data_IF_118234002076
#
_entry.id   IF_118234002076
#
_cell.length_a   1.000
_cell.length_b   1.000
_cell.length_c   1.000
_cell.angle_alpha   90.00
_cell.angle_beta   90.00
_cell.angle_gamma   90.00
#
_symmetry.space_group_name_H-M   'P 1'
#
loop_
_entity.id
_entity.type
_entity.pdbx_description
1 polymer ?
#
# COMPACT_ATOMS: atom_id res chain seq x y z
N UNK A 1 -18.39 -2.94 3.65
CA UNK A 1 -17.36 -4.19 3.69
C UNK A 1 -17.29 -4.08 2.16
N UNK A 2 -15.89 -3.77 2.21
CA UNK A 2 -15.00 -3.40 0.93
C UNK A 2 -15.10 -4.95 0.22
N UNK A 3 -15.59 -5.10 -1.51
CA UNK A 3 -15.95 -6.01 -2.56
C UNK A 3 -14.67 -6.97 -1.91
N UNK A 4 -15.23 -8.22 -2.39
CA UNK A 4 -13.74 -9.66 -2.30
C UNK A 4 -12.64 -8.46 -3.27
N UNK A 5 -13.22 -8.39 -4.26
CA UNK A 5 -11.91 -7.88 -5.61
C UNK A 5 -10.88 -6.34 -5.01
N UNK A 6 -12.22 -5.67 -4.19
CA UNK A 6 -10.79 -4.71 -3.67
C UNK A 6 -10.54 -5.58 -2.96
N UNK A 7 -10.41 -5.85 -1.81
CA UNK A 7 -9.57 -6.71 -0.84
C UNK A 7 -8.33 -7.10 -1.10
N UNK A 8 -8.77 -8.22 -2.43
CA UNK A 8 -8.06 -8.77 -3.48
C UNK A 8 -6.74 -8.05 -3.46
N UNK A 9 -7.29 -6.94 -4.63
CA UNK A 9 -6.04 -6.24 -4.97
C UNK A 9 -5.00 -5.02 -3.67
N UNK A 10 -6.01 -5.08 -2.92
CA UNK A 10 -5.10 -4.55 -1.46
C UNK A 10 -4.10 -5.24 -0.58
N UNK A 11 -4.69 -6.17 -0.71
CA UNK A 11 -3.18 -7.79 -0.38
C UNK A 11 -2.43 -8.24 -1.40
N UNK A 12 -2.70 -8.30 -2.72
CA UNK A 12 -1.56 -8.70 -4.08
C UNK A 12 -1.08 -7.87 -5.27
N UNK A 13 -1.64 -6.85 -5.11
CA UNK A 13 -0.63 -6.13 -5.66
C UNK A 13 0.83 -6.23 -6.12
N UNK A 14 1.29 -5.80 -7.19
CA UNK A 14 3.09 -5.84 -7.05
C UNK A 14 3.59 -4.50 -6.35
N UNK A 15 4.46 -4.96 -5.90
CA UNK A 15 5.65 -4.10 -5.06
C UNK A 15 4.28 -3.85 -3.45
N UNK A 16 3.49 -4.43 -2.99
CA UNK A 16 2.31 -4.63 -2.28
C UNK A 16 3.77 -4.86 -0.90
N UNK A 17 4.44 -5.68 -0.48
CA UNK A 17 5.54 -5.83 0.00
C UNK A 17 7.27 -5.70 -0.20
N UNK A 18 7.21 -5.11 0.99
CA UNK A 18 9.37 -5.42 0.99
C UNK A 18 9.50 -7.45 1.32
N UNK A 19 10.61 -7.54 0.62
CA UNK A 19 10.87 -8.39 1.05
C UNK A 19 12.81 -8.30 1.47
N UNK A 20 12.68 -9.09 2.45
CA UNK A 20 14.57 -8.76 3.27
C UNK A 20 14.65 -10.02 4.07
N UNK A 21 15.94 -10.10 4.42
CA UNK A 21 16.65 -10.99 5.43
C UNK A 21 16.77 -10.14 6.70
N UNK A 22 16.69 -11.14 7.39
CA UNK A 22 16.70 -10.65 9.49
C UNK A 22 17.94 -11.15 9.65
N UNK A 23 18.58 -10.37 10.92
CA UNK A 23 19.47 -10.69 12.37
C UNK A 23 19.00 -10.04 13.43
N UNK A 24 19.17 -11.44 13.97
CA UNK A 24 18.94 -10.74 15.41
C UNK A 24 20.25 -10.45 16.24
N UNK A 25 19.91 -9.13 16.43
CA UNK A 25 20.78 -8.17 17.52
C UNK A 25 21.69 -8.99 18.85
N UNK A 26 22.26 -8.45 19.36
CA UNK A 26 22.67 -8.85 21.09
C UNK A 26 21.76 -8.39 21.86
N UNK A 27 20.72 -7.28 21.80
CA UNK A 27 19.31 -6.96 22.50
C UNK A 27 18.12 -7.60 22.20
N UNK A 28 18.65 -8.99 21.16
CA UNK A 28 17.35 -9.60 20.44
C UNK A 28 16.45 -8.28 19.52
N UNK A 29 16.68 -7.40 19.02
CA UNK A 29 16.68 -6.52 18.34
C UNK A 29 16.87 -7.08 16.83
N UNK A 30 15.65 -6.89 15.79
CA UNK A 30 15.50 -7.33 14.93
C UNK A 30 15.67 -6.51 13.60
N UNK A 31 17.45 -6.67 13.08
CA UNK A 31 17.87 -6.28 11.51
C UNK A 31 17.24 -6.44 10.57
N UNK A 32 16.73 -5.70 9.50
CA UNK A 32 15.91 -5.92 8.17
C UNK A 32 16.82 -5.48 7.51
N UNK A 33 17.49 -5.99 6.25
CA UNK A 33 18.01 -6.27 5.64
C UNK A 33 16.82 -5.96 4.32
N UNK A 34 16.35 -4.61 3.12
CA UNK A 34 15.63 -4.88 2.51
C UNK A 34 16.86 -5.18 0.90
N UNK A 35 15.95 -6.09 0.64
CA UNK A 35 16.23 -6.87 -0.59
C UNK A 35 16.48 -5.99 -1.95
N UNK A 36 15.79 -5.03 -1.59
CA UNK A 36 15.59 -4.18 -3.13
C UNK A 36 16.50 -2.62 -2.97
N UNK A 37 16.05 -2.17 -1.95
CA UNK A 37 16.44 -0.83 -1.38
C UNK A 37 17.72 -0.78 -0.70
N UNK A 38 18.56 -2.10 -0.97
CA UNK A 38 19.95 -1.47 0.25
C UNK A 38 20.06 -1.37 1.45
N UNK A 39 18.83 -1.46 2.25
CA UNK A 39 18.85 -0.31 3.24
C UNK A 39 18.47 -1.49 4.31
N UNK A 40 19.25 -0.73 5.57
CA UNK A 40 19.44 -1.95 6.72
C UNK A 40 18.21 -0.80 7.97
N UNK A 41 17.13 -1.31 8.13
CA UNK A 41 16.40 -1.23 9.19
C UNK A 41 16.10 -1.73 10.42
N UNK A 42 15.57 -1.07 11.63
CA UNK A 42 15.20 -2.16 12.83
C UNK A 42 13.61 -2.36 12.60
N UNK A 43 13.37 -3.73 12.34
CA UNK A 43 12.31 -3.65 12.20
C UNK A 43 11.23 -4.35 13.53
N UNK A 44 10.23 -2.97 13.71
CA UNK A 44 9.45 -3.05 15.06
C UNK A 44 7.98 -4.08 14.45
N UNK A 45 7.72 -4.82 15.11
CA UNK A 45 7.04 -5.66 15.03
C UNK A 45 5.96 -5.72 16.40
N UNK A 46 4.58 -5.40 15.81
CA UNK A 46 3.83 -5.27 17.09
C UNK A 46 3.11 -6.40 16.93
N UNK A 47 2.51 -6.95 18.02
CA UNK A 47 1.21 -8.34 18.39
C UNK A 47 0.17 -7.80 17.37
N UNK A 48 -0.16 -8.92 17.06
CA UNK A 48 -1.07 -9.58 15.85
C UNK A 48 -0.97 -9.08 14.51
N UNK A 49 0.49 -8.12 14.62
CA UNK A 49 0.97 -7.54 13.36
C UNK A 49 0.91 -8.60 11.79
N UNK A 50 0.73 -9.01 10.64
CA UNK A 50 0.84 -10.01 9.60
C UNK A 50 2.01 -10.05 8.89
N UNK A 51 3.13 -11.04 8.97
CA UNK A 51 4.44 -11.25 8.19
C UNK A 51 3.99 -11.92 7.65
N UNK A 52 5.07 -12.48 6.66
CA UNK A 52 4.81 -13.57 5.84
C UNK A 52 6.28 -14.05 5.70
N UNK A 53 6.85 -15.27 6.13
CA UNK A 53 8.04 -16.10 6.28
C UNK A 53 8.27 -17.43 5.03
N UNK A 54 9.55 -16.81 4.44
CA UNK A 54 10.11 -18.20 3.36
C UNK A 54 10.36 -19.08 4.23
N UNK A 55 9.66 -20.46 4.01
CA UNK A 55 10.32 -21.61 4.87
C UNK A 55 10.15 -22.83 3.71
N UNK A 56 11.66 -23.54 3.53
CA UNK A 56 11.33 -24.65 2.70
C UNK A 56 10.63 -23.97 1.15
N UNK A 57 11.50 -22.92 0.78
CA UNK A 57 10.63 -22.32 -0.11
C UNK A 57 9.54 -21.50 -0.59
N UNK A 58 8.97 -21.79 0.17
CA UNK A 58 7.43 -21.40 -0.08
C UNK A 58 6.84 -19.93 1.22
N UNK A 59 6.12 -19.19 0.77
CA UNK A 59 6.06 -18.24 2.04
C UNK A 59 4.69 -18.52 2.46
N UNK A 60 4.75 -17.96 3.40
CA UNK A 60 3.40 -18.71 4.88
C UNK A 60 3.29 -17.22 5.55
N UNK A 61 1.91 -17.22 5.30
CA UNK A 61 1.82 -15.89 6.35
C UNK A 61 1.49 -16.51 7.68
N UNK A 62 1.97 -15.38 8.35
CA UNK A 62 2.25 -15.42 9.87
C UNK A 62 2.02 -14.65 10.54
N UNK A 63 1.23 -14.53 12.16
CA UNK A 63 0.96 -13.82 12.58
C UNK A 63 1.98 -13.16 13.79
N UNK A 64 2.64 -12.20 14.14
CA UNK A 64 3.69 -11.88 15.05
C UNK A 64 2.79 -12.00 16.22
N UNK A 65 3.59 -12.80 16.90
CA UNK A 65 3.19 -12.99 18.83
C UNK A 65 4.06 -12.07 19.55
N UNK A 66 4.76 -12.03 20.46
CA UNK A 66 5.91 -11.60 20.96
C UNK A 66 7.20 -12.24 21.11
N UNK A 67 8.14 -11.46 21.39
CA UNK A 67 9.59 -11.54 21.69
C UNK A 67 10.19 -12.56 20.91
N UNK A 68 9.79 -12.24 18.96
CA UNK A 68 10.38 -13.28 17.95
C UNK A 68 9.73 -14.26 17.53
N UNK A 69 8.39 -14.34 18.42
CA UNK A 69 7.84 -15.53 17.72
C UNK A 69 6.71 -15.20 16.78
N UNK A 70 6.78 -16.46 15.86
CA UNK A 70 5.46 -16.26 15.03
C UNK A 70 4.61 -17.29 14.62
N UNK A 71 3.04 -17.17 14.69
CA UNK A 71 2.04 -18.37 14.20
C UNK A 71 2.26 -18.34 12.87
N UNK A 72 2.49 -19.34 12.46
CA UNK A 72 2.17 -19.82 10.94
C UNK A 72 1.32 -21.34 11.13
N UNK A 73 0.77 -21.61 9.96
CA UNK A 73 -0.09 -22.56 9.76
C UNK A 73 0.16 -24.37 10.01
N UNK A 74 1.43 -24.38 10.24
CA UNK A 74 2.45 -25.47 10.57
C UNK A 74 2.83 -25.78 12.17
N UNK A 75 2.28 -24.16 12.83
CA UNK A 75 2.85 -23.91 13.98
C UNK A 75 3.22 -22.82 14.30
N UNK A 76 4.51 -22.86 15.71
CA UNK A 76 5.11 -21.49 15.86
C UNK A 76 6.33 -21.57 15.25
N UNK A 77 6.44 -20.28 15.10
CA UNK A 77 8.02 -20.09 14.20
C UNK A 77 8.97 -19.23 15.07
N UNK A 78 10.11 -19.54 15.48
CA UNK A 78 10.74 -18.28 16.51
C UNK A 78 11.85 -17.95 15.18
N UNK A 79 11.46 -16.39 15.13
CA UNK A 79 12.67 -15.90 14.36
C UNK A 79 14.04 -16.06 14.50
N UNK A 80 15.17 -16.05 13.87
CA UNK A 80 16.42 -16.44 14.04
C UNK A 80 17.00 -16.01 12.68
N UNK A 81 18.17 -15.02 12.74
CA UNK A 81 19.14 -14.61 11.61
C UNK A 81 19.02 -15.57 10.37
N UNK A 82 18.85 -14.96 9.64
CA UNK A 82 19.18 -15.36 8.16
C UNK A 82 17.53 -15.55 7.73
N UNK A 83 16.56 -15.70 8.30
CA UNK A 83 15.23 -15.69 7.74
C UNK A 83 14.91 -14.42 6.77
N UNK A 84 14.14 -15.29 5.89
CA UNK A 84 13.28 -14.32 4.69
C UNK A 84 12.42 -13.56 5.41
N UNK A 85 12.09 -12.45 5.60
CA UNK A 85 10.91 -12.40 5.56
C UNK A 85 10.03 -11.59 4.89
N UNK A 86 8.53 -11.56 4.41
CA UNK A 86 7.98 -10.43 3.57
C UNK A 86 6.94 -9.64 4.52
N UNK A 87 7.05 -8.41 4.51
CA UNK A 87 6.23 -7.11 5.58
C UNK A 87 5.50 -6.18 4.23
N UNK A 88 4.19 -6.54 4.52
CA UNK A 88 3.09 -5.49 3.86
C UNK A 88 3.57 -4.21 4.02
N UNK A 89 3.49 -2.91 2.63
CA UNK A 89 3.83 -1.73 2.49
C UNK A 89 2.82 -0.97 3.32
N UNK A 90 2.48 0.04 4.12
CA UNK A 90 1.35 0.95 4.43
C UNK A 90 1.40 1.84 3.38
N UNK A 91 0.26 1.71 3.17
CA UNK A 91 -0.24 3.02 2.63
C UNK A 91 -0.46 4.12 3.00
N UNK A 92 0.02 5.86 2.51
CA UNK A 92 0.08 6.62 3.75
C UNK A 92 -1.53 7.33 3.79
N UNK A 93 -1.69 7.49 4.52
CA UNK A 93 -2.90 7.82 5.20
C UNK A 93 -3.49 8.73 4.55
N UNK A 94 -2.74 9.81 3.90
CA UNK A 94 -3.63 10.54 2.95
C UNK A 94 -4.23 9.75 1.81
N UNK A 95 -3.50 8.98 1.21
CA UNK A 95 -4.32 7.88 0.38
C UNK A 95 -5.25 6.81 0.28
N UNK A 96 -4.61 6.53 1.39
CA UNK A 96 -5.32 5.74 2.13
C UNK A 96 -6.94 6.16 2.09
N UNK A 97 -6.83 7.44 3.04
CA UNK A 97 -8.50 7.83 2.52
C UNK A 97 -9.24 8.30 1.45
N UNK A 98 -8.57 8.79 0.57
CA UNK A 98 -8.83 8.71 -0.41
C UNK A 98 -9.75 7.83 -1.14
N UNK A 99 -8.51 6.52 -1.06
CA UNK A 99 -9.20 5.31 -1.53
C UNK A 99 -10.65 5.28 -0.60
N UNK A 100 -10.47 4.67 0.61
CA UNK A 100 -11.66 4.40 1.52
C UNK A 100 -13.11 5.17 1.12
N UNK A 101 -12.76 6.61 0.50
CA UNK A 101 -14.09 7.43 0.34
C UNK A 101 -14.50 7.06 -1.32
N UNK A 102 -13.63 6.33 -1.98
CA UNK A 102 -13.95 5.82 -3.52
C UNK A 102 -15.35 4.52 -3.21
N UNK A 103 -15.99 4.48 -4.03
CA UNK A 103 -17.04 3.39 -4.38
C UNK A 103 -16.10 2.49 -4.77
N UNK A 104 -16.54 0.74 -5.10
CA UNK A 104 -15.94 -0.32 -5.46
C UNK A 104 -15.50 0.34 -6.81
N UNK A 105 -16.64 0.51 -8.03
CA UNK A 105 -16.32 0.66 -9.26
C UNK A 105 -14.94 1.57 -9.42
N UNK A 106 -15.01 2.98 -8.59
CA UNK A 106 -14.16 4.09 -8.53
C UNK A 106 -13.15 3.68 -8.49
N UNK A 107 -12.52 2.57 -6.93
CA UNK A 107 -11.77 2.34 -7.12
C UNK A 107 -10.80 1.05 -8.07
N UNK A 108 -11.71 -0.30 -8.58
CA UNK A 108 -11.63 -0.99 -9.56
C UNK A 108 -10.99 -0.13 -10.56
N UNK A 109 -11.80 0.80 -11.02
CA UNK A 109 -11.23 1.29 -12.22
C UNK A 109 -9.76 2.35 -12.07
N UNK A 110 -9.84 3.30 -10.96
CA UNK A 110 -8.42 4.18 -10.52
C UNK A 110 -7.82 2.70 -10.36
N UNK A 111 -6.98 1.78 -9.32
CA UNK A 111 -6.31 0.74 -9.36
C UNK A 111 -5.83 0.47 -10.96
N UNK A 112 -6.82 -0.38 -11.39
CA UNK A 112 -6.71 -0.63 -13.05
C UNK A 112 -5.80 0.04 -13.87
N UNK A 113 -6.28 1.32 -13.64
CA UNK A 113 -5.57 2.70 -15.05
C UNK A 113 -4.01 2.63 -14.22
N UNK A 114 -3.98 2.69 -12.82
CA UNK A 114 -2.83 2.66 -12.20
C UNK A 114 -1.80 1.98 -12.98
N UNK A 115 -2.39 0.70 -12.30
CA UNK A 115 -2.09 -0.64 -12.74
C UNK A 115 -1.59 -0.79 -14.37
N UNK A 116 -2.18 -0.35 -15.47
CA UNK A 116 -2.09 -0.24 -16.64
C UNK A 116 -0.84 0.32 -17.06
N UNK A 117 -0.05 1.40 -16.61
CA UNK A 117 1.05 2.08 -16.20
C UNK A 117 2.34 1.69 -15.79
N UNK A 118 2.13 0.58 -14.90
CA UNK A 118 3.36 -0.48 -14.25
C UNK A 118 3.31 0.40 -12.89
N UNK A 119 2.57 1.04 -12.36
CA UNK A 119 2.22 1.46 -11.15
C UNK A 119 1.01 0.77 -9.80
N UNK A 120 1.49 0.71 -8.61
CA UNK A 120 0.87 0.18 -7.76
C UNK A 120 0.51 1.30 -6.66
N UNK A 121 -0.68 0.77 -5.94
CA UNK A 121 -1.02 2.15 -4.93
C UNK A 121 0.48 2.13 -4.10
N UNK A 122 1.31 1.22 -3.50
CA UNK A 122 1.95 0.43 -2.85
C UNK A 122 3.40 1.71 -3.38
N UNK A 123 3.73 2.27 -4.64
CA UNK A 123 4.45 3.00 -5.40
C UNK A 123 4.04 4.54 -5.06
N UNK A 124 3.55 5.11 -3.91
CA UNK A 124 3.08 6.41 -3.45
C UNK A 124 3.97 7.14 -2.34
N UNK A 125 5.01 7.89 -3.08
CA UNK A 125 6.00 8.53 -2.39
C UNK A 125 5.83 9.99 -1.96
N UNK A 126 4.71 10.24 -2.33
CA UNK A 126 4.02 11.79 -2.14
C UNK A 126 2.70 12.08 -1.89
N UNK A 127 2.38 12.59 -1.25
CA UNK A 127 0.38 12.37 -0.92
C UNK A 127 0.06 13.89 -0.30
N UNK A 128 -0.70 14.23 -0.68
CA UNK A 128 -1.31 15.68 -0.30
C UNK A 128 -2.68 15.56 -0.70
N UNK A 129 -3.89 15.07 0.63
CA UNK A 129 -5.55 15.16 0.31
C UNK A 129 -6.10 16.21 0.81
N UNK A 130 -6.58 16.87 -0.45
CA UNK A 130 -7.23 18.12 0.03
C UNK A 130 -8.55 17.31 0.96
N UNK A 131 -9.22 16.20 0.65
CA UNK A 131 -10.33 15.86 1.81
C UNK A 131 -10.16 15.72 3.16
N UNK A 132 -8.94 15.32 3.42
CA UNK A 132 -8.88 15.44 4.75
C UNK A 132 -9.28 16.29 5.55
N UNK A 133 -9.10 17.44 4.97
CA UNK A 133 -9.29 18.57 5.90
C UNK A 133 -10.89 19.46 5.75
N UNK A 134 -11.16 18.40 5.36
CA UNK A 134 -12.68 18.72 5.03
C UNK A 134 -13.93 17.93 5.07
N UNK A 135 -13.26 17.20 6.56
CA UNK A 135 -14.12 15.95 6.59
C UNK A 135 -15.68 15.93 6.95
N UNK A 136 -15.63 16.94 8.28
CA UNK A 136 -17.17 17.13 8.65
C UNK A 136 -17.95 17.95 7.65
N UNK A 137 -17.18 18.73 6.02
CA UNK A 137 -18.04 19.26 5.42
C UNK A 137 -19.05 18.66 4.76
N UNK A 138 -20.33 18.85 4.49
CA UNK A 138 -20.88 18.10 3.51
C UNK A 138 -20.93 18.03 2.11
N UNK A 139 -20.47 19.53 1.98
CA UNK A 139 -20.19 19.81 0.30
C UNK A 139 -18.85 19.65 0.03
N UNK A 140 -17.87 18.56 -0.05
CA UNK A 140 -16.11 18.73 0.08
C UNK A 140 -16.23 19.13 -1.81
N UNK A 141 -15.37 19.82 -1.71
CA UNK A 141 -14.57 20.08 -3.29
C UNK A 141 -13.14 20.42 -3.25
N UNK A 142 -12.54 20.02 -3.62
CA UNK A 142 -11.08 20.03 -4.20
C UNK A 142 -10.41 19.24 -5.25
N UNK A 143 -9.29 19.24 -4.88
CA UNK A 143 -7.64 18.68 -6.10
C UNK A 143 -7.32 18.21 -4.44
N UNK A 144 -6.80 16.74 -4.97
CA UNK A 144 -5.80 16.11 -3.97
C UNK A 144 -4.53 15.48 -4.79
N UNK A 145 -3.20 15.79 -4.64
CA UNK A 145 -2.05 15.36 -5.48
C UNK A 145 -1.43 13.97 -5.35
N UNK A 146 -0.94 13.35 -5.66
CA UNK A 146 -0.25 11.87 -5.19
C UNK A 146 0.91 12.09 -6.42
N UNK A 147 2.39 11.47 -5.93
CA UNK A 147 3.58 11.34 -6.73
C UNK A 147 3.59 9.52 -6.38
N UNK A 148 3.74 8.96 -7.43
CA UNK A 148 4.09 7.65 -7.69
C UNK A 148 5.75 7.40 -8.32
N UNK A 149 6.24 6.17 -7.55
CA UNK A 149 7.52 6.01 -8.14
C UNK A 149 7.70 4.47 -7.88
N UNK A 150 7.75 4.05 -9.28
CA UNK A 150 8.03 2.34 -9.12
C UNK A 150 9.55 2.10 -9.34
N UNK A 151 10.31 2.61 -9.52
CA UNK A 151 11.85 2.56 -9.78
C UNK A 151 12.34 2.40 -11.13
N UNK A 152 11.06 2.52 -12.00
CA UNK A 152 11.69 2.50 -12.91
C UNK A 152 11.50 4.24 -14.38
N UNK A 153 10.20 5.07 -13.24
CA UNK A 153 9.34 5.40 -13.77
C UNK A 153 8.35 6.34 -12.60
N UNK A 154 8.29 7.68 -13.27
CA UNK A 154 7.52 8.62 -12.24
C UNK A 154 6.28 8.72 -12.89
N UNK A 155 4.79 9.04 -12.05
CA UNK A 155 3.50 9.12 -12.40
C UNK A 155 3.13 10.23 -11.57
N UNK A 156 2.72 11.30 -11.79
CA UNK A 156 1.94 12.33 -10.79
C UNK A 156 0.63 12.08 -11.43
N UNK A 157 -0.83 12.24 -10.26
CA UNK A 157 -1.66 12.49 -9.92
C UNK A 157 -2.37 13.25 -9.57
N UNK A 158 -3.09 13.68 -10.36
CA UNK A 158 -4.37 14.59 -9.29
C UNK A 158 -5.77 14.22 -9.69
N UNK A 159 -6.43 13.86 -8.25
CA UNK A 159 -7.79 13.07 -7.88
C UNK A 159 -9.08 14.54 -7.49
N UNK A 160 -9.09 15.36 -8.53
CA UNK A 160 -10.38 16.21 -8.56
C UNK A 160 -11.77 15.51 -7.90
N UNK A 161 -12.21 16.18 -6.96
CA UNK A 161 -13.50 15.29 -6.23
C UNK A 161 -14.65 16.37 -5.82
N UNK A 162 -15.87 16.21 -6.09
CA UNK A 162 -16.59 16.56 -5.46
C UNK A 162 -17.84 15.66 -4.92
N UNK A 163 -18.33 16.27 -3.78
CA UNK A 163 -19.09 15.59 -2.42
C UNK A 163 -20.83 16.82 -2.37
N UNK A 164 -21.58 16.14 -1.98
CA UNK A 164 -22.79 16.90 -1.90
C UNK A 164 -23.80 15.95 -3.23
N UNK A 165 -24.51 17.05 -3.62
CA UNK A 165 -25.90 17.13 -4.82
C UNK A 165 -24.98 16.66 -6.27
N UNK A 166 -24.00 15.97 -6.35
CA UNK A 166 -23.30 15.46 -7.18
C UNK A 166 -22.01 15.21 -7.57
N UNK A 167 -21.98 13.83 -6.96
CA UNK A 167 -20.77 13.15 -5.92
C UNK A 167 -19.30 12.22 -7.68
N UNK A 168 -18.47 12.96 -7.81
CA UNK A 168 -17.51 12.96 -8.92
C UNK A 168 -16.39 12.60 -7.99
N UNK A 169 -15.39 11.77 -9.04
CA UNK A 169 -14.20 11.81 -9.00
C UNK A 169 -13.85 11.57 -10.69
N UNK A 170 -12.55 12.61 -10.65
CA UNK A 170 -12.12 12.80 -11.77
C UNK A 170 -10.72 12.53 -11.28
N UNK A 171 -9.84 11.68 -12.39
CA UNK A 171 -8.44 11.23 -12.06
C UNK A 171 -7.48 11.66 -13.46
N UNK A 172 -6.73 12.65 -12.96
CA UNK A 172 -5.69 12.65 -14.27
C UNK A 172 -3.85 12.38 -13.79
N UNK A 173 -3.99 11.56 -14.75
CA UNK A 173 -2.32 11.07 -14.82
C UNK A 173 -1.58 11.54 -15.70
N UNK A 174 -0.21 11.95 -15.18
CA UNK A 174 0.64 12.29 -16.07
C UNK A 174 2.20 11.58 -15.52
N UNK A 175 2.81 10.42 -16.81
CA UNK A 175 3.87 9.98 -16.51
C UNK A 175 5.04 10.87 -17.11
N UNK A 176 6.44 10.67 -16.24
CA UNK A 176 7.50 10.90 -16.95
C UNK A 176 7.74 10.77 -18.59
N UNK A 177 7.43 9.53 -18.68
CA UNK A 177 7.52 8.96 -20.38
C UNK A 177 6.20 10.15 -21.24
N UNK A 178 5.47 11.00 -20.40
CA UNK A 178 4.47 11.63 -21.17
C UNK A 178 3.27 11.00 -21.57
N UNK A 179 3.05 9.70 -21.56
CA UNK A 179 1.67 8.91 -21.12
C UNK A 179 0.67 9.75 -19.94
N UNK A 180 -0.28 9.84 -20.68
CA UNK A 180 -1.25 10.59 -19.95
C UNK A 180 -2.75 9.58 -19.53
N UNK A 181 -3.51 9.78 -18.65
CA UNK A 181 -4.82 9.57 -18.62
C UNK A 181 -5.82 9.95 -17.55
N UNK A 182 -6.96 10.19 -18.46
CA UNK A 182 -8.16 11.05 -17.83
C UNK A 182 -9.23 9.47 -17.63
N UNK A 183 -9.52 9.44 -16.00
CA UNK A 183 -10.74 8.77 -15.27
C UNK A 183 -11.61 9.93 -15.30
N UNK A 184 -12.83 9.56 -15.20
CA UNK A 184 -14.12 10.16 -14.82
C UNK A 184 -14.95 9.07 -14.33
N UNK A 185 -15.59 9.45 -13.02
CA UNK A 185 -17.23 8.54 -12.10
C UNK A 185 -17.41 9.55 -12.11
N UNK A 186 -19.00 9.50 -12.17
CA UNK A 186 -20.34 9.89 -11.63
C UNK A 186 -20.86 8.81 -10.46
N UNK A 187 -21.23 9.10 -9.54
CA UNK A 187 -21.82 8.30 -8.80
C UNK A 187 -23.09 8.85 -8.39
N UNK A 188 -24.35 8.32 -9.27
CA UNK A 188 -25.44 8.59 -9.34
C UNK A 188 -26.17 8.15 -7.72
#
# INVERSE_FOLDING_TARGET
MLSKERHHLLERQERAHVTGMIEIGEDNEILFYDDINEDVSLLQLHQNERIEILLHGSWYDGTYLTEGQILIPMGSHQLKTEDTLRIKKKVPYALEYMLKELSDDSFLAFTAKLNSFSFSIYDCIYCYNQMVFQEEADDKLGVSFFQFDNEEAICGLQHHFSRGSKQEDRFEFTTCTGKRALLTQIHT
#
